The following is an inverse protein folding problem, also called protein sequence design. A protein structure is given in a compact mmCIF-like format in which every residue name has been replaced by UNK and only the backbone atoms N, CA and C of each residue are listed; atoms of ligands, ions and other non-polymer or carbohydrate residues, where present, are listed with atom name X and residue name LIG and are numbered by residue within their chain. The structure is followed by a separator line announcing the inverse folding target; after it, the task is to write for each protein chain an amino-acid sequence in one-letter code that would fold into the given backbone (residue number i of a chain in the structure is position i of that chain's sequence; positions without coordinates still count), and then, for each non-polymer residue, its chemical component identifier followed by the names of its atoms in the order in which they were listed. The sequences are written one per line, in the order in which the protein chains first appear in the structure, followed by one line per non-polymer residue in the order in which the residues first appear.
data_IF_232213486708
#
_entry.id   IF_232213486708
#
_cell.length_a   1.000
_cell.length_b   1.000
_cell.length_c   1.000
_cell.angle_alpha   90.00
_cell.angle_beta   90.00
_cell.angle_gamma   90.00
#
_symmetry.space_group_name_H-M   'P 1'
#
loop_
_entity.id
_entity.type
_entity.pdbx_description
1 polymer ?
#
# COMPACT_ATOMS: atom_id res chain seq x y z
N UNK A 1 -13.63 6.46 4.45
CA UNK A 1 -12.51 5.35 3.68
C UNK A 1 -13.55 4.87 2.94
N UNK A 2 -12.78 4.38 1.06
CA UNK A 2 -13.76 3.89 0.82
C UNK A 2 -13.81 2.31 0.97
N UNK A 3 -15.58 1.88 0.85
CA UNK A 3 -15.69 0.45 1.75
C UNK A 3 -15.54 -1.07 1.26
N UNK A 4 -15.51 -0.70 -0.25
CA UNK A 4 -14.95 -1.79 -0.98
C UNK A 4 -13.51 -1.83 -1.18
N UNK A 5 -12.49 -1.25 -0.97
CA UNK A 5 -10.83 -0.79 -1.03
C UNK A 5 -10.99 -2.16 0.82
N UNK A 6 -11.56 -1.37 1.65
CA UNK A 6 -11.53 -2.28 3.15
C UNK A 6 -11.79 -3.82 2.76
N UNK A 7 -12.80 -4.03 2.14
CA UNK A 7 -13.26 -5.38 2.39
C UNK A 7 -12.47 -6.26 1.54
N UNK A 8 -11.75 -5.42 0.00
CA UNK A 8 -10.81 -6.38 -0.90
C UNK A 8 -9.33 -6.04 0.38
N UNK A 9 -9.12 -5.15 0.99
CA UNK A 9 -7.75 -6.14 1.66
C UNK A 9 -8.08 -6.97 2.92
N UNK A 10 -9.61 -7.09 2.82
CA UNK A 10 -9.84 -7.56 4.14
C UNK A 10 -9.84 -9.90 3.65
N UNK A 11 -10.75 -9.68 2.37
CA UNK A 11 -10.58 -10.89 1.46
C UNK A 11 -9.06 -11.23 1.26
N UNK A 12 -7.94 -10.30 1.08
CA UNK A 12 -6.57 -10.90 1.04
C UNK A 12 -5.96 -11.43 2.49
N UNK A 13 -6.45 -11.36 3.48
CA UNK A 13 -6.37 -11.40 4.41
C UNK A 13 -5.08 -10.45 5.11
N UNK A 14 -5.22 -8.61 4.24
CA UNK A 14 -4.08 -7.74 4.58
C UNK A 14 -4.56 -7.28 5.90
N UNK A 15 -4.00 -7.35 7.26
CA UNK A 15 -4.76 -7.01 8.11
C UNK A 15 -3.79 -4.78 8.48
N UNK A 16 -4.40 -3.98 8.32
CA UNK A 16 -3.82 -2.58 8.61
C UNK A 16 -5.00 -1.76 8.62
N UNK A 17 -4.48 -0.65 7.97
CA UNK A 17 -5.15 0.56 7.41
C UNK A 17 -5.14 1.06 6.09
N UNK A 18 -6.23 1.14 5.76
CA UNK A 18 -6.36 1.50 4.23
C UNK A 18 -6.20 2.82 3.71
N UNK A 19 -5.07 3.45 3.30
CA UNK A 19 -5.10 4.59 2.87
C UNK A 19 -4.38 4.74 1.31
N UNK A 20 -5.83 5.78 1.29
CA UNK A 20 -6.30 5.51 -0.17
C UNK A 20 -5.43 7.06 -0.99
N UNK A 21 -5.32 6.99 -2.63
CA UNK A 21 -5.30 7.89 -3.39
C UNK A 21 -3.58 8.18 -2.76
N UNK A 22 -3.55 7.47 -2.96
CA UNK A 22 -1.39 7.58 -2.60
C UNK A 22 -0.95 7.53 -4.03
N UNK A 23 -0.34 8.59 -4.37
CA UNK A 23 0.49 8.72 -5.35
C UNK A 23 2.59 7.54 -5.67
N UNK A 24 2.01 6.87 -6.07
CA UNK A 24 3.13 6.28 -6.51
C UNK A 24 3.48 5.78 -7.47
N UNK A 25 4.76 5.46 -8.36
CA UNK A 25 5.59 5.00 -9.58
C UNK A 25 4.35 5.30 -10.49
N UNK A 26 4.14 6.64 -10.50
CA UNK A 26 3.29 7.78 -11.74
C UNK A 26 1.43 6.86 -11.36
N UNK A 27 0.99 5.60 -10.38
CA UNK A 27 -0.07 5.77 -10.44
C UNK A 27 -0.69 6.48 -9.41
N UNK A 28 -2.04 6.11 -9.28
CA UNK A 28 -2.98 6.67 -7.91
C UNK A 28 -2.98 4.89 -7.67
N UNK A 29 -2.86 4.68 -6.15
CA UNK A 29 -3.34 3.60 -5.61
C UNK A 29 -4.27 3.73 -4.52
N UNK A 30 -4.52 2.37 -3.88
CA UNK A 30 -4.53 2.20 -1.96
C UNK A 30 -3.42 1.77 -1.76
N UNK A 31 -2.89 2.10 -0.31
CA UNK A 31 -1.29 1.31 0.38
C UNK A 31 -2.60 0.69 1.26
N UNK A 32 -2.67 -0.38 1.89
CA UNK A 32 -2.55 -1.37 3.00
C UNK A 32 -1.01 -1.12 3.96
N UNK A 33 -1.35 -0.52 5.21
CA UNK A 33 -0.25 -0.44 5.48
C UNK A 33 -0.49 -0.73 7.53
N UNK A 34 0.03 -1.17 8.05
CA UNK A 34 0.42 -1.30 9.35
C UNK A 34 1.41 -0.80 10.65
N UNK A 35 0.63 0.30 11.23
CA UNK A 35 1.37 0.27 12.02
C UNK A 35 2.31 -0.45 13.06
N UNK A 36 3.50 0.04 13.22
CA UNK A 36 4.59 -0.49 14.37
C UNK A 36 4.01 0.44 15.40
N UNK A 37 3.46 -0.11 16.33
CA UNK A 37 3.03 0.56 17.53
C UNK A 37 4.26 0.97 18.49
N UNK A 38 5.36 -0.32 18.23
CA UNK A 38 6.26 0.48 19.78
C UNK A 38 7.52 1.11 18.75
N UNK A 39 7.49 1.51 16.85
CA UNK A 39 8.12 2.46 16.42
C UNK A 39 7.55 3.75 16.71
N UNK A 40 6.16 3.76 16.55
CA UNK A 40 5.66 4.82 16.85
C UNK A 40 5.51 5.68 17.59
N UNK A 41 5.47 4.95 19.02
CA UNK A 41 5.64 5.30 20.22
C UNK A 41 6.98 5.45 20.38
N UNK A 42 7.92 5.00 20.36
CA UNK A 42 8.92 5.60 20.51
C UNK A 42 9.49 6.84 19.58
N UNK A 43 8.85 6.61 18.42
CA UNK A 43 9.83 8.08 17.36
C UNK A 43 8.41 9.29 17.80
N UNK A 44 7.50 9.17 18.75
CA UNK A 44 7.07 10.15 19.34
C UNK A 44 7.25 10.63 20.18
N UNK A 45 7.84 9.92 21.69
CA UNK A 45 9.02 10.04 22.52
C UNK A 45 10.05 10.86 22.02
N UNK A 46 10.61 10.45 21.12
CA UNK A 46 12.16 10.96 20.80
C UNK A 46 12.13 12.19 19.65
N UNK A 47 10.82 13.54 19.78
CA UNK A 47 10.57 14.25 18.67
C UNK A 47 10.73 13.70 17.46
N UNK A 48 10.34 12.76 17.10
CA UNK A 48 10.77 12.11 15.44
C UNK A 48 9.51 12.06 14.86
N UNK A 49 8.68 13.21 14.38
CA UNK A 49 7.62 13.01 13.63
C UNK A 49 7.64 12.41 12.05
N UNK A 50 6.71 12.32 11.80
CA UNK A 50 6.39 11.79 9.72
C UNK A 50 7.12 12.81 9.46
N UNK A 51 7.53 12.53 8.46
CA UNK A 51 8.70 13.89 7.67
C UNK A 51 8.75 13.03 6.12
N UNK A 52 7.33 13.37 5.15
CA UNK A 52 7.31 13.13 3.81
C UNK A 52 7.76 13.63 2.83
N UNK A 53 8.65 15.40 3.14
CA UNK A 53 9.43 15.42 2.05
C UNK A 53 10.45 15.12 1.33
N UNK A 54 10.71 15.08 0.05
CA UNK A 54 11.19 14.51 -0.78
C UNK A 54 13.02 15.06 0.03
N UNK A 55 13.22 16.63 -0.18
CA UNK A 55 14.28 16.84 -0.20
C UNK A 55 14.97 16.19 1.74
N UNK A 56 14.54 15.64 2.67
CA UNK A 56 14.40 15.31 3.51
C UNK A 56 15.77 13.68 3.50
N UNK A 57 15.01 13.43 2.17
CA UNK A 57 15.59 11.87 1.92
C UNK A 57 16.73 12.07 1.03
N UNK A 58 16.99 12.58 0.06
CA UNK A 58 18.41 13.12 0.10
C UNK A 58 19.47 13.05 1.21
N UNK A 59 19.09 13.99 2.26
CA UNK A 59 19.82 13.75 3.38
C UNK A 59 20.35 12.17 3.91
N UNK A 60 19.32 11.41 3.62
CA UNK A 60 20.00 10.14 3.91
C UNK A 60 21.16 9.06 3.00
N UNK A 61 21.14 9.64 1.83
CA UNK A 61 22.56 9.66 1.30
C UNK A 61 24.24 9.73 1.99
N UNK A 62 23.82 10.95 2.83
CA UNK A 62 25.03 11.24 3.67
C UNK A 62 25.48 10.57 4.43
N UNK A 63 26.54 9.72 4.32
CA UNK A 63 26.94 8.65 5.71
C UNK A 63 26.98 9.26 6.70
N UNK A 64 27.55 10.18 7.15
CA UNK A 64 27.39 10.99 8.75
C UNK A 64 26.14 10.90 9.47
N UNK A 65 24.74 10.73 8.59
CA UNK A 65 23.19 10.71 9.07
C UNK A 65 23.01 9.33 9.23
N UNK A 66 23.33 7.88 8.25
CA UNK A 66 22.98 6.39 8.67
C UNK A 66 22.19 6.33 9.80
N UNK A 67 23.13 6.79 11.16
CA UNK A 67 23.10 5.67 12.49
C UNK A 67 21.81 7.04 13.44
N UNK A 68 21.53 8.18 12.37
CA UNK A 68 20.56 9.05 13.05
C UNK A 68 19.13 9.30 12.41
N UNK A 69 18.87 7.80 11.07
CA UNK A 69 17.38 7.82 11.13
C UNK A 69 16.65 6.96 11.47
N UNK A 70 15.25 7.28 11.96
CA UNK A 70 14.48 6.86 12.51
C UNK A 70 14.07 5.22 11.71
N UNK A 71 13.75 4.74 12.20
CA UNK A 71 12.96 3.32 11.57
C UNK A 71 11.87 3.46 11.43
N UNK A 72 11.23 3.20 10.36
CA UNK A 72 9.93 2.96 9.86
C UNK A 72 8.56 2.59 10.57
N UNK A 73 7.88 4.05 11.03
CA UNK A 73 7.13 3.35 11.53
C UNK A 73 5.71 2.75 11.18
N UNK A 74 6.00 2.29 9.93
CA UNK A 74 4.61 1.92 9.27
C UNK A 74 5.40 0.56 8.21
N UNK A 75 4.72 -0.62 7.78
CA UNK A 75 4.97 -1.44 7.62
C UNK A 75 3.95 -1.41 6.02
N UNK A 76 4.47 -1.52 4.48
CA UNK A 76 3.48 -1.68 3.50
C UNK A 76 2.94 -3.20 3.02
N UNK A 77 1.60 -3.59 3.83
CA UNK A 77 0.87 -4.95 3.27
C UNK A 77 1.11 -5.62 2.07
N UNK A 78 0.38 -4.25 1.66
CA UNK A 78 0.18 -4.50 -0.16
C UNK A 78 -0.28 -3.63 -0.61
N UNK A 79 -0.40 -2.93 -1.87
CA UNK A 79 -1.01 -2.28 -2.80
C UNK A 79 -2.04 -2.70 -3.40
N UNK A 80 -3.17 -1.65 -3.36
CA UNK A 80 -4.67 -2.00 -4.08
C UNK A 80 -4.90 -0.97 -5.00
N UNK A 81 -5.23 -1.37 -6.63
CA UNK A 81 -5.26 -0.83 -7.60
C UNK A 81 -6.50 -0.84 -8.54
N UNK A 82 -7.02 0.15 -8.40
CA UNK A 82 -9.02 -0.35 -9.23
C UNK A 82 -9.29 -0.07 -10.66
N UNK A 83 -9.56 -0.71 -11.18
CA UNK A 83 -9.77 -0.76 -12.64
C UNK A 83 -11.24 -1.09 -12.70
N UNK A 84 -11.26 -0.99 -14.21
CA UNK A 84 -12.67 -1.54 -14.68
C UNK A 84 -12.78 -3.05 -15.25
N UNK A 85 -11.72 -3.20 -15.61
CA UNK A 85 -11.17 -4.31 -16.84
C UNK A 85 -9.60 -5.48 -15.98
N UNK A 86 -9.90 -6.91 -16.11
CA UNK A 86 -8.82 -7.14 -15.74
C UNK A 86 -7.41 -6.95 -17.09
N UNK A 87 -7.59 -6.53 -17.90
CA UNK A 87 -7.05 -6.05 -19.14
C UNK A 87 -5.92 -5.09 -18.77
N UNK A 88 -6.13 -4.25 -17.96
CA UNK A 88 -5.28 -3.20 -17.08
C UNK A 88 -4.74 -3.45 -16.25
N UNK A 89 -4.52 -4.46 -15.10
CA UNK A 89 -3.68 -5.04 -14.24
C UNK A 89 -2.72 -4.74 -14.28
N UNK A 90 -2.48 -5.82 -15.47
CA UNK A 90 -0.61 -6.32 -15.21
C UNK A 90 0.07 -4.86 -15.70
N UNK A 91 -0.62 -3.52 -16.33
CA UNK A 91 -0.41 -2.65 -16.68
C UNK A 91 0.13 -1.84 -15.58
N UNK A 92 -1.06 -1.82 -14.90
CA UNK A 92 -1.17 -0.67 -13.94
C UNK A 92 -0.37 -1.29 -12.09
N UNK A 93 -0.41 -2.62 -12.21
CA UNK A 93 0.32 -3.09 -11.46
C UNK A 93 1.58 -3.89 -11.16
N UNK A 94 2.37 -3.45 -12.57
CA UNK A 94 3.52 -4.35 -12.66
C UNK A 94 4.89 -3.53 -11.96
N UNK A 95 4.56 -1.84 -12.02
CA UNK A 95 6.06 -1.97 -11.02
C UNK A 95 5.26 -1.77 -9.71
N UNK A 96 4.16 -1.32 -9.30
CA UNK A 96 4.15 -1.80 -7.93
C UNK A 96 4.40 -3.01 -7.28
N UNK A 97 4.77 -4.08 -7.44
CA UNK A 97 4.67 -5.42 -7.11
C UNK A 97 6.06 -5.06 -6.84
N UNK A 98 7.22 -4.59 -7.27
CA UNK A 98 8.40 -3.88 -6.46
C UNK A 98 8.62 -3.36 -4.90
N UNK A 99 7.27 -2.94 -4.78
CA UNK A 99 7.17 -2.42 -3.56
C UNK A 99 6.50 -3.44 -2.23
N UNK A 100 5.51 -3.89 -2.86
CA UNK A 100 4.41 -5.32 -1.68
C UNK A 100 3.67 -5.75 -2.72
N UNK A 101 3.18 -6.28 -2.33
CA UNK A 101 1.81 -7.40 -2.96
C UNK A 101 1.21 -6.59 -2.88
N UNK A 102 0.70 -6.69 -4.54
CA UNK A 102 -0.01 -5.94 -5.41
C UNK A 102 -1.05 -6.73 -5.99
N UNK A 103 -2.49 -6.54 -5.83
CA UNK A 103 -3.90 -7.01 -6.59
C UNK A 103 -4.69 -5.84 -6.78
N UNK A 104 -4.89 -5.70 -7.98
CA UNK A 104 -6.52 -5.36 -9.20
C UNK A 104 -7.62 -5.31 -8.16
N UNK A 105 -8.30 -4.77 -8.16
CA UNK A 105 -9.50 -4.41 -7.46
C UNK A 105 -10.88 -4.38 -8.75
N UNK A 106 -11.67 -4.94 -8.84
CA UNK A 106 -12.64 -4.94 -10.42
C UNK A 106 -13.88 -5.04 -9.24
N UNK A 107 -14.46 -4.65 -9.83
CA UNK A 107 -15.96 -4.82 -9.84
C UNK A 107 -16.69 -6.21 -10.32
N UNK A 108 -17.52 -6.32 -9.65
CA UNK A 108 -17.90 -7.88 -10.17
C UNK A 108 -18.60 -7.90 -11.32
N UNK A 109 -18.30 -8.79 -12.33
CA UNK A 109 -18.63 -8.95 -13.99
C UNK A 109 -18.81 -10.13 -14.51
N UNK A 110 -19.19 -10.21 -15.54
CA UNK A 110 -19.35 -11.58 -16.17
C UNK A 110 -17.69 -12.16 -15.85
N UNK A 111 -17.84 -13.57 -16.37
CA UNK A 111 -16.46 -13.88 -16.09
C UNK A 111 -15.18 -13.29 -17.02
N UNK A 112 -14.30 -13.43 -16.61
CA UNK A 112 -13.12 -13.36 -17.77
C UNK A 112 -12.87 -14.01 -18.22
N UNK A 113 -12.06 -13.81 -19.12
CA UNK A 113 -11.28 -15.09 -20.33
C UNK A 113 -10.05 -15.31 -19.38
N UNK A 114 -9.87 -16.77 -19.45
CA UNK A 114 -8.81 -17.10 -18.28
C UNK A 114 -7.67 -16.93 -18.60
N UNK A 115 -7.10 -16.65 -20.09
CA UNK A 115 -6.14 -16.15 -19.83
C UNK A 115 -5.51 -15.03 -19.59
N UNK A 116 -6.08 -14.15 -19.26
CA UNK A 116 -5.58 -12.61 -18.54
C UNK A 116 -5.57 -13.29 -17.19
N UNK A 117 -6.11 -13.76 -16.28
CA UNK A 117 -5.88 -14.31 -15.45
C UNK A 117 -4.93 -15.19 -15.03
N UNK A 118 -4.19 -16.11 -15.83
CA UNK A 118 -3.42 -17.11 -15.64
C UNK A 118 -1.60 -16.00 -15.79
N UNK A 119 -2.12 -15.22 -16.63
CA UNK A 119 -1.28 -14.26 -16.85
C UNK A 119 -0.76 -13.55 -15.46
N UNK A 120 -1.43 -12.63 -15.11
CA UNK A 120 -1.87 -11.90 -13.59
C UNK A 120 -0.99 -13.06 -12.50
N UNK A 121 -1.39 -14.47 -12.56
CA UNK A 121 -1.21 -14.95 -11.63
C UNK A 121 0.29 -15.30 -11.73
N UNK A 122 1.29 -15.77 -13.09
CA UNK A 122 2.56 -15.79 -13.54
C UNK A 122 3.34 -14.71 -12.98
N UNK A 123 2.99 -13.65 -12.76
CA UNK A 123 3.35 -12.62 -12.60
C UNK A 123 3.45 -12.20 -10.98
N UNK A 124 2.28 -12.60 -10.68
CA UNK A 124 1.97 -12.47 -9.07
C UNK A 124 1.21 -11.37 -8.54
N UNK A 125 0.24 -11.14 -9.19
CA UNK A 125 -0.70 -9.95 -9.16
C UNK A 125 -1.83 -10.85 -8.77
N UNK A 126 -2.53 -10.22 -7.54
CA UNK A 126 -3.87 -10.34 -7.57
C UNK A 126 -4.49 -10.22 -7.81
N UNK A 127 -5.93 -10.81 -7.58
CA UNK A 127 -7.19 -9.87 -8.36
C UNK A 127 -8.42 -10.37 -7.52
N UNK A 128 -9.22 -9.50 -7.01
CA UNK A 128 -9.98 -9.49 -6.03
C UNK A 128 -11.66 -8.39 -6.65
N UNK A 129 -12.44 -9.38 -7.02
CA UNK A 129 -13.86 -9.06 -7.47
C UNK A 129 -14.95 -8.26 -6.18
N UNK A 130 -15.20 -6.96 -6.61
CA UNK A 130 -15.63 -6.66 -5.25
C UNK A 130 -17.20 -6.22 -6.11
N UNK A 131 -18.40 -7.01 -5.38
CA UNK A 131 -19.54 -6.55 -5.96
C UNK A 131 -20.26 -5.12 -4.84
N UNK A 132 -20.48 -4.21 -5.33
CA UNK A 132 -19.82 -3.03 -4.88
C UNK A 132 -19.21 -2.43 -3.27
N UNK A 133 -20.62 -2.85 -2.79
CA UNK A 133 -20.01 -2.59 -1.09
C UNK A 133 -20.52 -4.00 -0.66
N UNK A 134 -20.55 -4.57 -1.12
CA UNK A 134 -21.32 -5.48 0.23
C UNK A 134 -20.31 -7.30 -0.27
N UNK A 135 -19.78 -7.46 -0.78
CA UNK A 135 -18.86 -8.94 -0.54
C UNK A 135 -17.50 -8.90 -1.63
N UNK A 136 -16.28 -9.36 -1.65
CA UNK A 136 -15.17 -9.19 -2.04
C UNK A 136 -14.61 -10.89 -1.98
N UNK A 137 -14.49 -11.19 -3.33
CA UNK A 137 -13.53 -12.29 -3.60
C UNK A 137 -12.35 -12.45 -3.89
N UNK A 138 -11.40 -13.08 -3.63
CA UNK A 138 -10.02 -13.34 -4.02
C UNK A 138 -10.37 -14.28 -5.23
N UNK A 139 -9.63 -13.94 -6.49
CA UNK A 139 -9.69 -14.98 -7.43
C UNK A 139 -8.49 -15.32 -8.10
N UNK A 140 -7.30 -14.53 -7.92
CA UNK A 140 -5.49 -14.80 -7.95
C UNK A 140 -5.51 -14.17 -6.61
N UNK A 141 -4.72 -15.33 -5.98
CA UNK A 141 -3.76 -14.29 -4.50
C UNK A 141 -2.43 -13.31 -5.14
N UNK A 142 -2.03 -12.37 -4.60
CA UNK A 142 -1.04 -11.70 -5.13
C UNK A 142 0.47 -12.46 -4.45
N UNK A 143 1.13 -12.38 -4.81
CA UNK A 143 2.82 -12.76 -4.16
C UNK A 143 3.17 -11.52 -3.85
N UNK A 144 4.36 -12.09 -2.67
CA UNK A 144 5.12 -10.90 -2.39
C UNK A 144 6.37 -10.94 -2.79
N UNK A 145 6.75 -10.24 -4.07
CA UNK A 145 7.69 -10.21 -5.04
C UNK A 145 8.64 -8.87 -4.81
N UNK A 146 8.16 -8.11 -3.67
CA UNK A 146 9.11 -6.75 -3.42
C UNK A 146 10.37 -7.09 -2.52
N UNK A 147 10.77 -8.64 -1.97
CA UNK A 147 11.90 -8.45 -1.03
C UNK A 147 12.87 -9.12 -2.48
N UNK A 148 12.61 -9.65 -3.86
CA UNK A 148 13.49 -9.76 -5.12
C UNK A 148 13.93 -8.52 -5.46
N UNK A 149 13.31 -7.51 -5.33
CA UNK A 149 14.13 -6.33 -5.54
C UNK A 149 14.70 -5.07 -4.55
N UNK A 150 14.75 -5.66 -3.60
CA UNK A 150 16.01 -5.06 -2.17
C UNK A 150 15.20 -3.89 -1.91
N UNK A 151 15.61 -3.25 -0.93
CA UNK A 151 15.25 -2.28 -0.33
C UNK A 151 15.47 -0.62 -1.23
N UNK A 152 14.61 0.19 -1.56
CA UNK A 152 14.63 1.31 -1.96
C UNK A 152 14.60 2.77 -1.43
N UNK A 153 15.22 3.66 -1.40
CA UNK A 153 14.84 5.05 -1.13
C UNK A 153 13.52 5.53 -1.42
N UNK A 154 12.90 5.30 -2.48
CA UNK A 154 11.46 5.62 -3.06
C UNK A 154 10.44 5.02 -2.15
N UNK A 155 10.99 3.41 -1.82
CA UNK A 155 9.86 2.73 -0.80
C UNK A 155 9.91 3.21 0.38
N UNK A 156 11.20 3.19 1.04
CA UNK A 156 11.57 3.76 2.34
C UNK A 156 10.77 5.56 2.48
N UNK A 157 10.84 6.22 1.36
CA UNK A 157 9.88 7.56 1.50
C UNK A 157 8.51 7.17 1.46
N UNK A 158 8.13 6.46 0.77
CA UNK A 158 6.79 6.11 0.29
C UNK A 158 6.10 5.83 2.21
N UNK A 159 6.92 5.45 2.34
CA UNK A 159 6.49 4.71 3.94
C UNK A 159 6.53 5.68 5.04
N UNK A 160 7.31 7.01 4.64
CA UNK A 160 7.19 8.06 5.84
C UNK A 160 5.72 9.04 5.14
N UNK A 161 5.91 8.89 3.68
CA UNK A 161 4.15 9.73 3.16
C UNK A 161 2.74 8.75 3.95
N UNK A 162 3.02 7.60 3.65
CA UNK A 162 1.94 6.72 4.55
C UNK A 162 2.03 6.86 6.33
N UNK A 163 2.76 6.62 6.55
CA UNK A 163 2.99 6.96 8.07
C UNK A 163 2.61 8.80 8.33
N UNK A 164 2.72 9.74 7.37
CA UNK A 164 1.99 11.05 7.84
C UNK A 164 0.65 10.84 7.35
N UNK A 165 0.29 10.04 6.57
CA UNK A 165 -1.26 10.72 5.76
C UNK A 165 -1.87 9.23 7.51
N UNK A 166 -1.49 8.53 7.74
CA UNK A 166 -2.44 7.83 8.68
C UNK A 166 -2.37 8.39 10.29
N UNK A 167 -1.45 9.38 10.69
CA UNK A 167 -0.96 10.51 11.80
C UNK A 167 -2.11 10.97 11.60
N UNK A 168 -2.56 11.96 10.46
CA UNK A 168 -3.07 12.98 10.27
C UNK A 168 -4.60 11.91 10.37
N UNK A 169 -5.46 11.31 9.42
CA UNK A 169 -6.45 10.69 10.01
C UNK A 169 -6.38 10.12 11.34
N UNK A 170 -6.03 9.90 11.74
CA UNK A 170 -6.11 9.46 13.49
C UNK A 170 -6.67 10.64 14.00
N UNK A 171 -5.43 11.92 14.02
CA UNK A 171 -5.74 12.80 14.42
C UNK A 171 -7.61 13.80 14.37
N UNK A 172 -7.46 13.48 13.42
CA UNK A 172 -8.84 14.44 12.86
C UNK A 172 -9.67 13.24 13.38
N UNK A 173 -9.98 11.72 13.26
CA UNK A 173 -11.22 11.29 13.37
C UNK A 173 -10.99 11.45 15.34
N UNK A 174 -9.88 11.41 15.86
CA UNK A 174 -10.16 12.08 17.51
C UNK A 174 -10.79 13.40 17.69
N UNK A 175 -10.51 14.44 16.69
CA UNK A 175 -11.03 15.30 16.84
C UNK A 175 -12.42 15.44 16.53
N UNK A 176 -12.96 14.67 15.63
CA UNK A 176 -14.25 14.91 15.39
C UNK A 176 -15.46 13.61 16.40
N UNK A 177 -14.77 12.97 17.43
CA UNK A 177 -15.34 12.23 18.17
C UNK A 177 -15.61 13.35 19.88
N UNK A 178 -14.65 14.75 19.94
CA UNK A 178 -15.05 15.90 20.96
C UNK A 178 -15.70 16.60 20.45
#
# INVERSE_FOLDING_TARGET
MPQHLSRAASALDWRGVVVPDVAALGQRVSAVVRVRQDVHAWRKRNGWPPNPSPSWFRTWLEPAVYDQLPLAAVELVGVLVTESTVRRALRSCGTLMTLAPCAVVLPEGPRDDPWPLIELDYYGIGVVRVDGDLTARVEVPPENRAAEFGPSLFGRWLLEVLYDRVVRAAVAEARARQ
#
